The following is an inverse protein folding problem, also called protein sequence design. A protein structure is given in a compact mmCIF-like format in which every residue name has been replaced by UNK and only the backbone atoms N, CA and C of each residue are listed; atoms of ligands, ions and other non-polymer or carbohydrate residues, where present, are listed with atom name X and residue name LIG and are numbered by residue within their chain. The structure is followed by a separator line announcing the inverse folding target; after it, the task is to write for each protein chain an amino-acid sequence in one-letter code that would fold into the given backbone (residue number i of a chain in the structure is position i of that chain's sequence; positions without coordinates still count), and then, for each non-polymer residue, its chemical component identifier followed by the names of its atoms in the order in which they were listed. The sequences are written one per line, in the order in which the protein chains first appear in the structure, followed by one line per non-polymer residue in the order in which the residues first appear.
data_IF_552352731982
#
_entry.id   IF_552352731982
#
_cell.length_a   1.000
_cell.length_b   1.000
_cell.length_c   1.000
_cell.angle_alpha   90.00
_cell.angle_beta   90.00
_cell.angle_gamma   90.00
#
_symmetry.space_group_name_H-M   'P 1'
#
loop_
_entity.id
_entity.type
_entity.pdbx_description
1 polymer ?
#
# COMPACT_ATOMS: atom_id res chain seq x y z
N UNK A 1 19.24 6.95 -5.31
CA UNK A 1 19.37 6.10 -4.67
C UNK A 1 20.66 5.56 -4.76
N UNK A 2 21.06 4.45 -3.73
CA UNK A 2 22.35 4.14 -3.78
C UNK A 2 22.71 3.25 -5.06
N UNK A 3 23.64 3.19 -5.96
CA UNK A 3 23.86 2.15 -6.96
C UNK A 3 24.19 0.56 -6.08
N UNK A 4 23.42 0.10 -6.83
CA UNK A 4 23.93 -1.77 -6.58
C UNK A 4 24.94 -1.79 -7.09
N UNK A 5 25.54 -2.71 -5.32
CA UNK A 5 27.18 -3.35 -5.75
C UNK A 5 26.77 -4.85 -5.83
N UNK A 6 27.93 -5.46 -6.39
CA UNK A 6 27.31 -6.95 -6.54
C UNK A 6 26.66 -7.69 -5.30
N UNK A 7 26.84 -7.53 -4.42
CA UNK A 7 25.95 -8.47 -3.27
C UNK A 7 24.48 -8.07 -3.08
N UNK A 8 24.30 -6.46 -3.93
CA UNK A 8 22.68 -6.09 -3.91
C UNK A 8 21.33 -7.57 -4.29
N UNK A 9 20.85 -7.69 -3.11
CA UNK A 9 19.65 -8.40 -3.67
C UNK A 9 18.39 -7.66 -3.38
N UNK A 10 17.23 -7.92 -3.97
CA UNK A 10 15.84 -7.53 -4.10
C UNK A 10 15.53 -7.03 -2.62
N UNK A 11 15.66 -7.78 -1.64
CA UNK A 11 15.20 -7.15 -0.53
C UNK A 11 15.90 -5.94 0.20
N UNK A 12 17.49 -5.83 -0.60
CA UNK A 12 18.27 -4.61 0.14
C UNK A 12 17.42 -3.24 -0.49
N UNK A 13 16.60 -3.01 -1.64
CA UNK A 13 16.39 -2.36 -1.92
C UNK A 13 14.79 -1.50 -1.65
N UNK A 14 14.88 -1.91 -0.13
CA UNK A 14 13.38 -1.29 0.27
C UNK A 14 12.20 -2.19 -0.35
N UNK A 15 11.23 -2.43 0.08
CA UNK A 15 9.83 -3.21 0.05
C UNK A 15 8.84 -2.26 0.36
N UNK A 16 8.27 -1.86 -0.96
CA UNK A 16 6.93 -0.75 -0.95
C UNK A 16 5.46 -1.75 -1.22
N UNK A 17 4.99 -1.77 0.26
CA UNK A 17 3.30 -1.39 -0.25
C UNK A 17 2.41 -0.79 -0.63
N UNK A 18 1.13 -1.21 -1.19
CA UNK A 18 0.41 -0.27 -1.77
C UNK A 18 -1.20 -0.46 -1.67
N UNK A 19 -1.52 0.14 -0.67
CA UNK A 19 -2.87 -0.51 -0.64
C UNK A 19 -3.82 0.39 -2.19
N UNK A 20 -4.68 -0.84 -2.16
CA UNK A 20 -5.55 -0.40 -3.41
C UNK A 20 -7.28 -0.28 -3.04
N UNK A 21 -8.02 0.33 -3.53
CA UNK A 21 -9.54 0.51 -3.36
C UNK A 21 -9.90 -1.07 -4.49
N UNK A 22 -11.65 -0.95 -3.94
CA UNK A 22 -12.30 -2.04 -4.67
C UNK A 22 -12.06 -2.18 -5.94
N UNK A 23 -12.50 -3.39 -6.40
CA UNK A 23 -12.47 -3.68 -8.31
C UNK A 23 -12.75 -3.00 -8.90
N UNK A 24 -13.23 -1.74 -9.33
CA UNK A 24 -13.52 -0.66 -9.75
C UNK A 24 -12.24 0.69 -9.64
N UNK A 25 -11.75 0.61 -8.56
CA UNK A 25 -10.67 1.71 -8.06
C UNK A 25 -9.64 1.38 -7.87
N UNK A 26 -9.11 0.68 -8.82
CA UNK A 26 -7.35 0.22 -8.93
C UNK A 26 -6.58 0.64 -9.60
N UNK A 27 -7.04 1.37 -10.07
CA UNK A 27 -6.09 2.36 -11.39
C UNK A 27 -5.08 3.14 -10.27
N UNK A 28 -5.11 3.63 -9.47
CA UNK A 28 -4.23 4.86 -8.31
C UNK A 28 -3.09 3.72 -7.70
N UNK A 29 -3.32 2.17 -7.20
CA UNK A 29 -2.63 1.55 -6.20
C UNK A 29 -1.69 0.96 -7.63
N UNK A 30 -2.18 0.63 -9.14
CA UNK A 30 -1.45 0.25 -10.24
C UNK A 30 -0.14 1.49 -10.90
N UNK A 31 -0.98 2.56 -10.78
CA UNK A 31 0.39 3.73 -11.06
C UNK A 31 1.52 4.12 -9.93
N UNK A 32 0.79 4.02 -8.85
CA UNK A 32 1.48 4.02 -7.39
C UNK A 32 2.68 3.03 -7.32
N UNK A 33 2.03 1.57 -7.60
CA UNK A 33 2.72 0.40 -7.70
C UNK A 33 4.08 0.16 -9.22
N UNK A 34 3.91 1.10 -10.15
CA UNK A 34 4.59 1.18 -11.24
C UNK A 34 5.94 2.57 -10.78
N UNK A 35 4.61 3.15 -9.94
CA UNK A 35 5.98 4.36 -10.05
C UNK A 35 7.14 3.63 -8.60
N UNK A 36 6.93 3.06 -8.07
CA UNK A 36 7.39 2.43 -6.92
C UNK A 36 8.78 1.73 -7.21
N UNK A 37 8.42 0.74 -8.42
CA UNK A 37 9.53 -0.01 -9.31
C UNK A 37 10.22 0.57 -10.37
N UNK A 38 10.00 2.09 -10.97
CA UNK A 38 10.91 2.51 -11.68
C UNK A 38 11.52 3.36 -10.98
N UNK A 39 11.46 3.66 -10.12
CA UNK A 39 11.93 4.25 -9.16
C UNK A 39 13.39 3.67 -8.20
N UNK A 40 12.91 2.36 -8.40
CA UNK A 40 13.84 1.23 -7.71
C UNK A 40 13.44 0.29 -6.71
N UNK A 41 12.51 0.64 -6.13
CA UNK A 41 12.06 -0.37 -4.93
C UNK A 41 12.10 -2.01 -5.77
N UNK A 42 12.86 -3.01 -4.37
CA UNK A 42 13.12 -4.05 -5.01
C UNK A 42 12.17 -4.99 -4.76
N UNK A 43 11.21 -4.55 -3.52
CA UNK A 43 9.83 -5.40 -4.07
C UNK A 43 8.74 -4.30 -4.36
N UNK A 44 7.46 -4.58 -5.08
CA UNK A 44 6.68 -4.23 -4.91
C UNK A 44 5.06 -5.15 -4.16
N UNK A 45 5.14 -4.74 -3.60
CA UNK A 45 3.23 -5.49 -3.29
C UNK A 45 1.72 -4.53 -3.16
N UNK A 46 0.94 -5.24 -3.71
CA UNK A 46 -0.40 -4.47 -3.89
C UNK A 46 -1.27 -5.20 -2.99
N UNK A 47 -1.86 -4.61 -1.61
CA UNK A 47 -2.73 -5.07 -0.69
C UNK A 47 -4.25 -4.51 -1.39
N UNK A 48 -5.00 -5.62 -1.41
CA UNK A 48 -6.26 -5.32 -2.31
C UNK A 48 -7.56 -5.69 -1.40
N UNK A 49 -8.51 -5.26 -1.24
CA UNK A 49 -9.88 -5.99 -0.99
C UNK A 49 -9.46 -7.33 -1.98
N UNK A 50 -10.36 -8.21 -1.55
CA UNK A 50 -10.78 -9.79 -2.72
C UNK A 50 -11.30 -9.62 -3.77
N UNK A 51 -12.40 -8.42 -4.01
CA UNK A 51 -12.97 -8.13 -5.15
C UNK A 51 -11.93 -7.68 -6.48
N UNK A 52 -10.76 -6.90 -5.84
CA UNK A 52 -9.83 -6.66 -6.61
C UNK A 52 -8.80 -7.42 -7.30
N UNK A 53 -8.66 -8.40 -6.75
CA UNK A 53 -7.68 -9.43 -6.76
C UNK A 53 -7.26 -9.71 -8.35
N UNK A 54 -8.33 -9.97 -8.90
CA UNK A 54 -8.96 -10.65 -10.21
C UNK A 54 -8.40 -9.80 -11.54
N UNK A 55 -8.62 -8.45 -11.31
CA UNK A 55 -8.47 -7.26 -12.05
C UNK A 55 -6.90 -7.28 -11.84
N UNK A 56 -6.86 -7.02 -10.44
CA UNK A 56 -5.00 -6.75 -10.27
C UNK A 56 -4.05 -7.75 -11.07
N UNK A 57 -4.18 -9.19 -10.68
CA UNK A 57 -3.71 -9.86 -11.03
C UNK A 57 -3.45 -10.18 -12.21
N UNK A 58 -4.73 -10.05 -12.76
CA UNK A 58 -4.75 -9.68 -14.68
C UNK A 58 -3.51 -8.80 -15.05
N UNK A 59 -3.31 -7.33 -14.19
CA UNK A 59 -3.02 -6.02 -14.95
C UNK A 59 -1.40 -6.09 -14.46
N UNK A 60 -1.02 -6.69 -13.34
CA UNK A 60 0.49 -6.47 -12.61
C UNK A 60 1.37 -8.05 -13.09
N UNK A 61 2.19 -7.90 -13.57
CA UNK A 61 2.96 -8.50 -13.88
C UNK A 61 4.10 -8.87 -12.64
N UNK A 62 4.99 -7.57 -12.55
CA UNK A 62 6.09 -7.44 -12.10
C UNK A 62 5.62 -7.57 -10.37
N UNK A 63 4.65 -6.68 -9.93
CA UNK A 63 4.13 -6.19 -8.89
C UNK A 63 3.56 -7.58 -8.06
N UNK A 64 3.57 -7.78 -6.42
CA UNK A 64 2.67 -9.03 -6.28
C UNK A 64 1.48 -8.46 -5.42
N UNK A 65 0.67 -9.58 -5.63
CA UNK A 65 -1.47 -9.01 -5.35
C UNK A 65 -1.10 -9.56 -4.68
N UNK A 66 -1.87 -9.29 -3.46
CA UNK A 66 -2.16 -10.23 -2.20
C UNK A 66 -3.72 -9.42 -1.68
N UNK A 67 -4.57 -10.23 -1.70
CA UNK A 67 -5.85 -9.95 -1.03
C UNK A 67 -5.52 -9.72 0.90
N UNK A 68 -6.82 -8.64 1.42
CA UNK A 68 -6.92 -8.76 2.89
C UNK A 68 -8.51 -8.88 3.32
N UNK A 69 -8.24 -9.33 4.08
CA UNK A 69 -9.86 -9.47 4.15
C UNK A 69 -10.44 -8.44 5.57
N UNK A 70 -9.84 -7.82 6.23
CA UNK A 70 -10.09 -6.96 7.11
C UNK A 70 -8.34 -6.40 7.69
N UNK A 71 -8.83 -5.28 8.84
CA UNK A 71 -7.61 -4.47 9.09
C UNK A 71 -6.37 -5.30 9.63
N UNK A 72 -6.82 -6.48 10.81
CA UNK A 72 -5.41 -6.91 11.04
C UNK A 72 -4.58 -7.95 10.15
N UNK A 73 -5.15 -8.46 9.23
CA UNK A 73 -5.00 -8.90 8.11
C UNK A 73 -3.93 -7.78 7.05
N UNK A 74 -4.60 -6.61 7.00
CA UNK A 74 -3.53 -6.12 6.21
C UNK A 74 -2.70 -5.45 7.02
N UNK A 75 -2.75 -5.34 8.38
CA UNK A 75 -1.13 -5.26 9.12
C UNK A 75 -0.53 -6.27 8.90
N UNK A 76 -0.84 -8.18 9.08
CA UNK A 76 0.13 -8.55 8.77
C UNK A 76 0.84 -8.76 7.54
N UNK A 77 0.12 -8.42 6.61
CA UNK A 77 0.31 -8.47 5.13
C UNK A 77 1.61 -7.51 4.75
N UNK A 78 1.28 -6.59 5.50
CA UNK A 78 2.22 -5.02 5.70
C UNK A 78 3.37 -4.91 6.80
N UNK A 79 3.60 -5.66 7.49
CA UNK A 79 4.75 -5.97 8.46
C UNK A 79 5.73 -5.90 7.79
N UNK A 80 6.10 -6.87 7.02
CA UNK A 80 7.72 -6.87 6.16
C UNK A 80 7.75 -5.45 5.10
N UNK A 81 7.11 -4.82 5.12
CA UNK A 81 6.97 -3.63 4.39
C UNK A 81 8.36 -2.56 4.70
N UNK A 82 8.68 -1.76 4.59
CA UNK A 82 9.57 -0.98 4.40
C UNK A 82 8.95 0.78 4.81
N UNK A 83 8.15 0.28 3.18
CA UNK A 83 7.05 1.83 3.32
C UNK A 83 5.50 1.65 2.74
N UNK A 84 4.87 2.16 3.17
CA UNK A 84 3.46 2.25 2.74
C UNK A 84 2.75 3.29 2.42
N UNK A 85 2.19 2.81 1.08
CA UNK A 85 0.92 4.19 0.56
C UNK A 85 -0.18 3.62 0.44
N UNK A 86 -0.76 4.65 1.44
CA UNK A 86 -2.33 4.46 1.04
C UNK A 86 -2.98 5.13 0.73
N UNK A 87 -4.14 5.43 -0.12
CA UNK A 87 -4.27 6.87 -0.69
C UNK A 87 -5.28 6.45 -1.45
N UNK A 88 -5.33 6.67 -3.08
CA UNK A 88 -6.08 7.11 -4.13
C UNK A 88 -7.32 5.96 -4.48
N UNK A 89 -8.68 6.32 -3.90
CA UNK A 89 -9.60 5.26 -3.92
C UNK A 89 -9.93 3.97 -2.89
N UNK A 90 -9.32 4.78 -2.03
CA UNK A 90 -9.31 3.37 -0.50
C UNK A 90 -10.96 3.82 0.01
N UNK A 91 -11.28 4.43 -0.36
CA UNK A 91 -12.79 5.17 -0.08
C UNK A 91 -12.85 5.95 1.50
N UNK A 92 -13.87 6.84 1.44
CA UNK A 92 -14.28 7.72 2.51
C UNK A 92 -14.47 6.88 3.77
N UNK A 93 -14.58 5.77 4.02
CA UNK A 93 -15.43 5.08 5.17
C UNK A 93 -14.35 4.34 6.44
N UNK A 94 -15.19 4.25 7.68
CA UNK A 94 -14.32 3.48 8.64
C UNK A 94 -13.50 2.47 8.29
N UNK A 95 -13.34 1.68 7.04
CA UNK A 95 -12.65 0.60 6.65
C UNK A 95 -11.31 1.50 6.53
N UNK A 96 -11.15 2.05 6.03
CA UNK A 96 -10.08 3.38 5.74
C UNK A 96 -9.22 3.86 7.04
N UNK A 97 -10.08 4.22 8.06
CA UNK A 97 -9.77 4.35 9.07
C UNK A 97 -9.04 3.18 9.94
N UNK A 98 -9.86 2.35 10.03
CA UNK A 98 -9.02 1.03 10.65
C UNK A 98 -7.93 0.14 10.19
N UNK A 99 -8.16 0.53 8.76
CA UNK A 99 -6.99 -0.01 7.91
C UNK A 99 -5.65 1.05 8.18
N UNK A 100 -5.88 2.11 8.21
CA UNK A 100 -4.79 3.03 8.55
C UNK A 100 -4.03 2.63 10.18
N UNK A 101 -5.01 3.04 10.81
CA UNK A 101 -4.89 2.32 12.75
C UNK A 101 -3.94 0.78 12.72
N UNK A 102 -4.40 0.18 11.52
CA UNK A 102 -3.77 -1.15 11.56
C UNK A 102 -2.65 -1.26 10.86
N UNK A 103 -2.19 -0.36 9.83
CA UNK A 103 -1.00 0.26 9.43
C UNK A 103 0.30 0.75 9.93
N UNK A 104 -0.58 1.82 10.98
CA UNK A 104 0.65 2.40 11.96
C UNK A 104 1.63 1.76 12.51
N UNK A 105 0.59 0.35 13.52
CA UNK A 105 1.25 -0.79 13.85
C UNK A 105 2.46 -1.57 13.55
N UNK A 106 2.58 -1.49 12.22
CA UNK A 106 3.89 -2.01 11.40
C UNK A 106 4.61 -1.77 11.75
N UNK A 107 4.78 0.07 11.80
CA UNK A 107 6.47 0.68 11.84
C UNK A 107 6.73 0.76 10.28
N UNK A 108 6.26 0.70 9.08
CA UNK A 108 6.98 0.92 8.22
C UNK A 108 6.05 2.24 7.88
N UNK A 109 7.44 3.28 7.20
CA UNK A 109 7.66 4.38 6.76
C UNK A 109 6.12 4.65 5.47
N UNK A 110 4.70 5.54 6.51
CA UNK A 110 3.34 6.23 5.95
C UNK A 110 3.54 7.09 4.75
N UNK A 111 2.57 6.60 3.90
CA UNK A 111 2.29 7.91 2.95
C UNK A 111 1.02 7.98 3.02
N UNK A 112 -0.09 8.89 3.40
CA UNK A 112 -1.15 8.69 3.42
C UNK A 112 -1.24 9.81 2.09
N UNK A 113 -1.87 9.54 0.75
CA UNK A 113 -2.68 10.56 0.11
C UNK A 113 -4.11 10.31 -0.52
N UNK A 114 -4.33 11.66 -0.96
CA UNK A 114 -5.57 11.84 -1.70
C UNK A 114 -7.05 11.34 -0.57
N UNK A 115 -8.16 10.46 -1.24
CA UNK A 115 -8.85 10.10 -0.25
C UNK A 115 -8.42 9.82 1.41
N UNK A 116 -7.72 9.47 1.48
CA UNK A 116 -7.41 8.78 2.78
C UNK A 116 -7.01 10.43 4.10
N UNK A 117 -6.29 11.58 3.15
CA UNK A 117 -6.66 12.96 4.20
C UNK A 117 -7.73 13.54 3.75
N UNK A 118 -8.60 13.15 3.02
CA UNK A 118 -9.99 13.58 3.39
C UNK A 118 -10.86 13.05 4.18
N UNK A 119 -10.81 11.72 4.77
CA UNK A 119 -11.63 11.12 5.98
C UNK A 119 -11.00 11.69 7.20
N UNK A 120 -10.14 12.51 7.35
CA UNK A 120 -9.85 13.50 8.82
C UNK A 120 -10.11 14.98 8.37
N UNK A 121 -10.69 15.20 7.38
CA UNK A 121 -11.30 16.99 7.65
C UNK A 121 -11.65 17.06 7.91
N UNK A 122 -11.11 18.16 9.37
CA UNK A 122 -12.02 18.08 10.59
C UNK A 122 -12.01 17.50 11.67
N UNK A 123 -10.49 16.16 11.73
CA UNK A 123 -10.56 15.41 12.80
C UNK A 123 -8.92 14.47 12.46
N UNK A 124 -8.41 15.93 12.44
CA UNK A 124 -6.87 15.90 12.48
C UNK A 124 -6.25 15.43 13.63
N UNK A 125 -6.70 15.17 14.63
CA UNK A 125 -6.12 15.09 16.04
C UNK A 125 -6.33 13.47 15.86
N UNK A 126 -7.41 12.53 15.19
CA UNK A 126 -6.97 11.07 14.90
C UNK A 126 -6.26 10.81 14.12
N UNK A 127 -4.92 11.50 13.57
CA UNK A 127 -4.38 11.02 12.79
C UNK A 127 -3.12 10.77 13.35
N UNK A 128 -2.55 9.27 13.23
CA UNK A 128 -1.33 8.77 13.98
C UNK A 128 -1.25 9.32 16.13
N UNK A 129 -2.00 8.31 16.46
CA UNK A 129 -2.77 7.97 17.58
C UNK A 129 -2.00 6.51 18.17
#
# INVERSE_FOLDING_TARGET
MPWPGPAAHKHARGRLGVVSGRMHQTGAARLAARAGLRIGAGLVKVLCPPDATAVLAGALEAVMVQPFHGPEDLRREAEPMDAVVIGPAAGLDEATVFNLAALERTGAALVVDADALSVFEGRADMLFQ
#
